data_IF_701951895786
#
_entry.id   IF_701951895786
#
_cell.length_a   1.000
_cell.length_b   1.000
_cell.length_c   1.000
_cell.angle_alpha   90.00
_cell.angle_beta   90.00
_cell.angle_gamma   90.00
#
_symmetry.space_group_name_H-M   'P 1'
#
loop_
_entity.id
_entity.type
_entity.pdbx_description
1 polymer ?
#
# COMPACT_ATOMS: atom_id res chain seq x y z
N UNK A 1 17.89 -15.92 -3.02
CA UNK A 1 17.34 -17.04 -2.75
C UNK A 1 16.34 -17.16 -2.65
N UNK A 2 15.42 -18.41 -3.00
CA UNK A 2 13.95 -18.03 -2.50
C UNK A 2 13.90 -19.79 -1.72
N UNK A 3 12.98 -19.44 -0.84
CA UNK A 3 12.46 -20.69 -0.16
C UNK A 3 11.18 -20.87 -0.28
N UNK A 4 10.52 -22.27 -0.04
CA UNK A 4 9.35 -22.71 -0.42
C UNK A 4 8.30 -22.52 1.05
N UNK A 5 7.60 -23.03 1.35
CA UNK A 5 6.98 -23.26 2.90
C UNK A 5 7.26 -23.83 4.00
N UNK A 6 8.22 -24.54 2.98
CA UNK A 6 9.35 -25.49 4.03
C UNK A 6 10.43 -25.66 4.51
N UNK A 7 10.29 -23.80 3.96
CA UNK A 7 11.60 -23.19 4.97
C UNK A 7 13.33 -23.93 3.80
N UNK A 8 13.02 -24.59 2.31
CA UNK A 8 14.15 -25.08 1.89
C UNK A 8 14.18 -23.95 0.32
N UNK A 9 16.03 -24.07 0.50
CA UNK A 9 16.18 -23.10 -0.65
C UNK A 9 15.73 -24.00 -1.91
N UNK A 10 14.91 -23.09 -3.13
CA UNK A 10 14.33 -23.11 -3.92
C UNK A 10 15.34 -22.95 -5.28
N UNK A 11 15.61 -23.77 -5.91
CA UNK A 11 16.82 -23.57 -7.12
C UNK A 11 16.06 -23.43 -8.01
N UNK A 12 15.51 -24.00 -8.96
CA UNK A 12 14.78 -24.16 -9.86
C UNK A 12 13.90 -22.96 -10.24
N UNK A 13 13.12 -23.06 -11.38
CA UNK A 13 12.33 -21.70 -12.20
C UNK A 13 13.06 -20.41 -11.88
N UNK A 14 14.56 -20.29 -11.46
CA UNK A 14 15.00 -18.64 -11.30
C UNK A 14 15.21 -17.88 -11.81
N UNK A 15 15.16 -18.14 -13.33
CA UNK A 15 15.42 -17.33 -15.01
C UNK A 15 14.43 -16.61 -15.11
N UNK A 16 14.88 -15.44 -15.30
CA UNK A 16 13.98 -14.54 -16.22
C UNK A 16 14.01 -12.97 -14.67
N UNK A 17 12.61 -11.77 -14.90
CA UNK A 17 12.06 -11.04 -13.87
C UNK A 17 11.60 -11.84 -12.84
N UNK A 18 12.08 -11.64 -11.32
CA UNK A 18 11.83 -11.93 -9.93
C UNK A 18 9.83 -11.96 -10.20
N UNK A 19 9.34 -10.89 -10.60
CA UNK A 19 7.85 -10.70 -10.62
C UNK A 19 7.45 -11.78 -11.38
N UNK A 20 8.21 -12.51 -12.89
CA UNK A 20 7.39 -13.87 -13.04
C UNK A 20 7.82 -15.18 -12.18
N UNK A 21 9.09 -15.21 -11.52
CA UNK A 21 9.39 -15.79 -11.05
C UNK A 21 8.48 -16.34 -9.41
N UNK A 22 7.63 -14.69 -9.15
CA UNK A 22 6.79 -14.97 -7.90
C UNK A 22 5.57 -15.16 -8.70
N UNK A 23 5.19 -14.90 -9.33
CA UNK A 23 3.80 -15.48 -9.95
C UNK A 23 3.89 -16.75 -10.92
N UNK A 24 4.80 -17.58 -11.35
CA UNK A 24 4.94 -19.38 -11.50
C UNK A 24 4.27 -19.69 -9.90
N UNK A 25 4.59 -19.48 -8.92
CA UNK A 25 4.40 -19.98 -8.15
C UNK A 25 2.75 -19.24 -7.07
N UNK A 26 2.33 -18.14 -7.65
CA UNK A 26 0.95 -17.37 -7.09
C UNK A 26 0.18 -18.09 -8.19
N UNK A 27 0.42 -18.26 -9.54
CA UNK A 27 -0.64 -18.95 -10.72
C UNK A 27 -1.32 -20.08 -10.19
N UNK A 28 0.02 -21.07 -10.02
CA UNK A 28 -0.51 -22.72 -9.18
C UNK A 28 -1.46 -22.88 -8.55
N UNK A 29 -0.81 -21.94 -7.64
CA UNK A 29 -2.37 -21.93 -6.28
C UNK A 29 -3.14 -21.42 -6.48
N UNK A 30 -3.48 -20.74 -7.28
CA UNK A 30 -4.60 -20.35 -7.29
C UNK A 30 -5.37 -20.96 -8.71
N UNK A 31 -4.84 -21.63 -9.51
CA UNK A 31 -5.52 -22.61 -10.49
C UNK A 31 -6.02 -23.94 -9.54
N UNK A 32 -4.95 -24.37 -8.59
CA UNK A 32 -5.32 -25.69 -7.43
C UNK A 32 -6.47 -25.01 -6.75
N UNK A 33 -6.48 -24.23 -5.92
CA UNK A 33 -7.79 -23.65 -5.13
C UNK A 33 -9.03 -23.83 -6.03
N UNK A 34 -8.92 -23.09 -7.29
CA UNK A 34 -10.43 -23.23 -8.15
C UNK A 34 -10.48 -24.52 -8.22
N UNK A 35 -9.62 -25.53 -8.66
CA UNK A 35 -9.90 -27.00 -9.57
C UNK A 35 -10.66 -27.72 -7.95
N UNK A 36 -9.27 -27.10 -6.71
CA UNK A 36 -10.59 -28.11 -5.80
C UNK A 36 -11.80 -27.06 -5.01
N UNK A 37 -12.18 -25.99 -5.53
CA UNK A 37 -12.96 -25.40 -5.74
C UNK A 37 -13.05 -25.09 -4.10
N UNK A 38 -12.08 -24.31 -3.68
CA UNK A 38 -11.44 -24.07 -2.32
C UNK A 38 -11.83 -22.28 -2.68
N UNK A 39 -12.00 -20.99 -1.30
CA UNK A 39 -11.20 -20.22 -1.29
C UNK A 39 -10.07 -19.90 -1.68
N UNK A 40 -9.78 -18.78 -1.85
CA UNK A 40 -8.08 -18.77 -1.56
C UNK A 40 -7.83 -17.19 -1.12
N UNK A 41 -6.76 -17.17 -0.70
CA UNK A 41 -6.38 -15.93 0.15
C UNK A 41 -4.90 -16.01 -0.19
N UNK A 42 -4.34 -14.75 -1.58
CA UNK A 42 -2.98 -14.78 -1.80
C UNK A 42 -2.28 -14.05 -1.85
N UNK A 43 -0.88 -13.37 -0.58
CA UNK A 43 -0.72 -12.27 -1.13
C UNK A 43 0.83 -12.48 -2.03
N UNK A 44 0.86 -10.91 -2.89
CA UNK A 44 1.96 -11.62 -3.97
C UNK A 44 3.05 -10.15 -3.64
N UNK A 45 3.81 -10.61 -2.56
CA UNK A 45 5.06 -9.77 -3.19
C UNK A 45 5.89 -9.46 -3.81
N UNK A 46 6.11 -8.46 -4.88
CA UNK A 46 6.90 -8.09 -5.79
C UNK A 46 7.94 -7.30 -5.26
N UNK A 47 9.60 -8.10 -5.14
CA UNK A 47 10.56 -7.19 -5.33
C UNK A 47 10.86 -5.70 -5.94
N UNK A 48 10.13 -5.62 -6.82
CA UNK A 48 9.79 -4.68 -8.12
C UNK A 48 9.54 -3.32 -6.94
N UNK A 49 9.80 -1.98 -7.51
CA UNK A 49 10.99 -2.14 -8.29
C UNK A 49 12.44 -1.72 -7.05
N UNK A 50 12.64 -2.29 -6.10
CA UNK A 50 13.27 -2.17 -5.07
C UNK A 50 15.25 -2.60 -5.64
N UNK A 51 15.75 -1.79 -5.12
CA UNK A 51 17.12 -1.77 -5.58
C UNK A 51 17.88 -3.53 -5.00
N UNK A 52 18.55 -4.26 -5.55
CA UNK A 52 19.22 -3.83 -7.19
C UNK A 52 18.08 -3.47 -7.99
N UNK A 53 18.23 -2.87 -9.05
CA UNK A 53 17.46 -2.50 -9.96
C UNK A 53 17.70 -3.27 -11.16
N UNK A 54 17.55 -4.19 -12.15
CA UNK A 54 17.96 -4.67 -13.11
C UNK A 54 16.87 -5.31 -14.12
N UNK A 55 16.33 -4.92 -14.85
CA UNK A 55 15.17 -5.30 -15.91
C UNK A 55 15.94 -6.55 -16.78
N UNK A 56 15.32 -7.81 -17.19
CA UNK A 56 15.84 -8.26 -18.47
C UNK A 56 16.00 -7.41 -19.73
N UNK A 57 16.88 -8.07 -20.85
CA UNK A 57 16.92 -7.51 -21.83
C UNK A 57 15.78 -6.90 -22.96
N UNK A 58 15.14 -7.35 -22.30
CA UNK A 58 13.33 -7.40 -23.30
C UNK A 58 13.12 -6.24 -22.89
N UNK A 59 12.63 -6.05 -21.69
CA UNK A 59 11.89 -4.69 -20.79
C UNK A 59 13.17 -3.69 -21.06
N UNK A 60 14.00 -3.83 -20.74
CA UNK A 60 15.24 -2.73 -20.87
C UNK A 60 15.42 -2.26 -22.17
N UNK A 61 15.34 -2.71 -23.21
CA UNK A 61 15.24 -2.35 -24.73
C UNK A 61 13.98 -1.34 -24.73
N UNK A 62 12.70 -1.35 -24.23
CA UNK A 62 11.57 -0.89 -24.46
C UNK A 62 12.04 0.90 -23.96
N UNK A 63 13.38 0.87 -22.71
CA UNK A 63 13.93 2.45 -22.50
C UNK A 63 14.90 2.82 -22.68
N UNK A 64 15.61 2.52 -24.32
CA UNK A 64 16.80 2.56 -24.37
C UNK A 64 17.32 4.12 -24.20
N UNK A 65 16.33 4.60 -24.81
CA UNK A 65 16.26 6.22 -24.16
C UNK A 65 16.95 7.36 -23.51
N UNK A 66 16.88 6.38 -22.48
CA UNK A 66 16.94 6.55 -20.76
C UNK A 66 18.62 6.31 -20.57
N UNK A 67 18.98 6.26 -19.64
CA UNK A 67 20.44 6.16 -19.04
C UNK A 67 20.21 4.94 -18.53
N UNK A 68 21.09 3.80 -17.99
CA UNK A 68 21.03 2.89 -17.79
C UNK A 68 19.69 2.49 -16.46
N UNK A 69 20.16 3.56 -15.30
CA UNK A 69 19.14 3.40 -14.11
C UNK A 69 17.96 3.19 -14.47
N UNK A 70 17.44 4.62 -15.48
CA UNK A 70 16.26 4.64 -15.88
C UNK A 70 15.61 3.87 -16.26
N UNK A 71 16.32 3.15 -17.31
CA UNK A 71 15.84 1.76 -18.17
C UNK A 71 15.78 0.61 -17.41
N UNK A 72 16.71 0.32 -16.56
CA UNK A 72 16.14 -1.14 -16.01
C UNK A 72 15.06 -0.62 -14.95
N UNK A 73 14.63 0.29 -14.42
CA UNK A 73 13.43 0.84 -13.49
C UNK A 73 12.27 1.01 -14.20
N UNK A 74 12.08 1.49 -15.19
CA UNK A 74 10.71 1.40 -15.90
C UNK A 74 10.77 -0.13 -16.62
N UNK A 75 11.84 -1.19 -17.09
CA UNK A 75 12.27 -1.96 -17.40
C UNK A 75 11.05 -3.03 -16.40
N UNK A 76 11.96 -2.85 -15.40
CA UNK A 76 11.51 -3.86 -13.76
C UNK A 76 9.63 -3.48 -13.81
N UNK A 77 9.21 -2.39 -13.62
CA UNK A 77 8.03 -1.75 -14.05
C UNK A 77 7.49 -2.71 -15.03
N UNK A 78 7.59 -2.56 -16.26
CA UNK A 78 6.53 -3.46 -17.10
C UNK A 78 6.74 -4.84 -16.83
N UNK A 79 7.52 -5.36 -16.45
CA UNK A 79 7.82 -6.61 -16.42
C UNK A 79 6.99 -7.28 -15.38
N UNK A 80 7.12 -6.27 -13.82
CA UNK A 80 5.71 -6.30 -12.89
C UNK A 80 4.48 -6.28 -13.83
N UNK A 81 3.95 -5.29 -14.46
CA UNK A 81 2.67 -5.00 -14.69
C UNK A 81 2.64 -5.76 -16.00
N UNK A 82 3.34 -7.09 -16.46
CA UNK A 82 3.09 -7.98 -17.19
C UNK A 82 2.44 -9.24 -16.37
N UNK A 83 3.30 -9.47 -15.54
CA UNK A 83 2.90 -10.07 -14.53
C UNK A 83 1.47 -10.56 -13.75
N UNK A 84 1.45 -8.92 -13.50
CA UNK A 84 -0.26 -8.81 -13.28
C UNK A 84 -1.37 -8.89 -14.30
N UNK A 85 -0.88 -8.58 -15.83
CA UNK A 85 -1.96 -9.33 -16.91
C UNK A 85 -1.88 -10.13 -17.13
N UNK A 86 -0.83 -11.24 -16.34
CA UNK A 86 -0.90 -12.54 -16.70
C UNK A 86 -1.68 -13.34 -15.51
N UNK A 87 -2.22 -12.75 -14.10
CA UNK A 87 -2.66 -12.98 -13.25
C UNK A 87 -4.04 -12.80 -13.30
N UNK A 88 -4.53 -11.34 -14.00
CA UNK A 88 -5.84 -10.84 -14.61
C UNK A 88 -6.78 -12.22 -15.74
N UNK A 89 -5.70 -12.18 -16.55
CA UNK A 89 -5.94 -13.12 -17.45
C UNK A 89 -6.35 -14.70 -17.39
N UNK A 90 -5.39 -15.39 -15.87
CA UNK A 90 -6.22 -16.24 -15.43
C UNK A 90 -6.73 -16.84 -14.77
N UNK A 91 -6.99 -15.46 -13.86
CA UNK A 91 -9.00 -15.07 -13.03
C UNK A 91 -9.50 -15.21 -13.82
N UNK A 92 -9.75 -14.85 -15.41
CA UNK A 92 -10.54 -14.84 -16.10
C UNK A 92 -10.67 -16.08 -17.21
N UNK A 93 -9.61 -16.84 -17.20
CA UNK A 93 -9.86 -18.07 -18.12
C UNK A 93 -9.96 -19.13 -16.76
N UNK A 94 -9.78 -19.20 -15.82
CA UNK A 94 -10.66 -20.38 -14.84
C UNK A 94 -12.21 -19.43 -14.31
N UNK A 95 -12.78 -18.69 -15.27
CA UNK A 95 -14.28 -18.42 -14.40
C UNK A 95 -14.38 -17.80 -12.96
N UNK A 96 -12.78 -17.46 -12.24
CA UNK A 96 -12.83 -17.06 -11.21
C UNK A 96 -13.18 -15.44 -11.07
N UNK A 97 -12.57 -14.68 -11.85
CA UNK A 97 -12.81 -12.96 -12.02
C UNK A 97 -13.53 -12.27 -11.00
N UNK A 98 -15.10 -13.04 -11.65
CA UNK A 98 -16.23 -12.15 -10.75
C UNK A 98 -16.03 -12.69 -9.32
N UNK A 99 -15.79 -13.61 -8.79
CA UNK A 99 -15.70 -13.75 -7.38
C UNK A 99 -14.36 -13.52 -6.58
N UNK A 100 -13.46 -12.71 -7.41
CA UNK A 100 -12.13 -12.25 -6.79
C UNK A 100 -11.67 -10.85 -6.71
N UNK A 101 -11.95 -10.53 -5.47
CA UNK A 101 -10.79 -9.00 -5.06
C UNK A 101 -9.70 -9.25 -5.27
N UNK A 102 -9.22 -8.40 -6.64
CA UNK A 102 -8.09 -8.41 -6.62
C UNK A 102 -7.56 -6.87 -6.60
N UNK A 103 -6.63 -6.52 -5.18
CA UNK A 103 -6.18 -5.82 -4.72
C UNK A 103 -4.65 -5.38 -5.38
N UNK A 104 -3.99 -4.40 -5.74
CA UNK A 104 -2.75 -4.09 -5.98
C UNK A 104 -2.10 -2.29 -5.17
N UNK A 105 -1.43 -2.10 -4.34
CA UNK A 105 -0.53 -1.31 -3.92
C UNK A 105 0.85 -1.56 -3.89
N UNK A 106 1.21 -0.08 -3.77
CA UNK A 106 2.73 -0.10 -3.13
C UNK A 106 3.22 -0.17 -1.80
N UNK A 107 3.75 -0.64 -1.31
CA UNK A 107 3.98 -0.39 0.29
C UNK A 107 4.59 0.58 0.84
N UNK A 108 5.54 1.75 0.35
CA UNK A 108 5.48 3.11 0.61
C UNK A 108 5.82 3.78 -0.73
N UNK A 109 6.20 5.19 -0.58
CA UNK A 109 6.42 5.98 -1.76
C UNK A 109 7.91 5.50 -2.53
N UNK A 110 8.42 6.35 -3.38
CA UNK A 110 9.51 6.02 -3.77
C UNK A 110 11.14 6.37 -3.74
N UNK A 111 12.28 5.11 -4.11
CA UNK A 111 12.92 5.32 -2.89
C UNK A 111 13.90 6.54 -3.91
N UNK A 112 14.93 6.84 -3.19
CA UNK A 112 16.17 7.45 -3.46
C UNK A 112 16.07 9.44 -3.45
N UNK A 113 16.40 9.92 -4.50
CA UNK A 113 16.52 11.69 -4.38
C UNK A 113 15.57 12.03 -6.10
N UNK A 114 15.86 13.26 -6.25
CA UNK A 114 14.64 13.78 -7.39
C UNK A 114 15.49 13.35 -8.74
N UNK A 115 16.39 12.92 -9.08
CA UNK A 115 17.08 12.14 -9.48
C UNK A 115 16.85 10.82 -10.07
N UNK A 116 16.20 10.11 -8.76
CA UNK A 116 15.87 8.43 -9.38
C UNK A 116 14.52 8.45 -9.89
N UNK A 117 14.39 7.40 -10.45
CA UNK A 117 13.77 7.36 -11.64
C UNK A 117 11.84 7.36 -10.99
N UNK A 118 12.05 6.68 -9.78
CA UNK A 118 10.96 7.17 -9.24
C UNK A 118 10.32 8.01 -8.82
N UNK A 119 8.93 8.43 -8.66
CA UNK A 119 8.18 9.57 -8.99
C UNK A 119 6.96 9.64 -7.92
N UNK A 120 7.29 10.74 -7.07
CA UNK A 120 6.21 10.68 -5.82
C UNK A 120 4.95 11.98 -6.79
N UNK A 121 4.45 11.97 -7.50
CA UNK A 121 3.55 13.06 -8.27
C UNK A 121 3.75 14.27 -7.65
N UNK A 122 2.60 14.85 -7.55
CA UNK A 122 2.56 16.58 -6.51
C UNK A 122 3.07 16.52 -5.40
N UNK A 123 3.14 15.09 -4.88
CA UNK A 123 3.21 15.24 -3.21
C UNK A 123 4.87 15.00 -2.59
N UNK A 124 4.80 15.71 -1.22
CA UNK A 124 6.25 15.90 -1.07
C UNK A 124 6.54 14.64 -0.15
N UNK A 125 8.07 14.93 -0.24
CA UNK A 125 8.72 13.63 0.04
C UNK A 125 8.93 12.31 -0.58
N UNK A 126 9.17 11.40 0.43
CA UNK A 126 9.72 10.05 -0.43
C UNK A 126 9.86 8.87 0.24
N UNK A 127 10.33 7.86 0.14
CA UNK A 127 10.44 6.56 0.97
C UNK A 127 11.33 7.40 2.67
N UNK A 128 10.39 6.92 3.27
CA UNK A 128 11.09 7.36 4.79
C UNK A 128 10.76 8.43 5.49
N UNK A 129 9.79 9.67 4.26
CA UNK A 129 9.15 10.21 4.90
C UNK A 129 7.63 10.40 5.50
N UNK A 130 7.03 11.23 6.62
CA UNK A 130 5.81 10.93 6.64
C UNK A 130 4.72 11.49 6.16
N UNK A 131 5.66 12.47 5.31
CA UNK A 131 4.74 12.96 4.10
C UNK A 131 4.10 12.58 3.10
N UNK A 132 3.13 12.97 2.28
CA UNK A 132 2.12 12.63 1.48
C UNK A 132 3.32 11.58 0.47
N UNK A 133 3.75 11.71 -0.10
CA UNK A 133 5.23 11.47 -1.07
C UNK A 133 6.41 10.26 -0.56
N UNK A 134 5.66 10.13 0.47
CA UNK A 134 6.46 8.74 1.34
C UNK A 134 5.04 7.80 1.83
N UNK A 135 3.72 8.29 2.27
CA UNK A 135 3.21 7.36 2.50
C UNK A 135 1.95 7.41 2.08
N UNK A 136 1.57 7.85 0.81
CA UNK A 136 0.75 7.67 -0.17
C UNK A 136 1.19 7.10 -1.48
N UNK A 137 1.04 6.07 -1.62
CA UNK A 137 0.94 5.25 -3.30
C UNK A 137 -0.14 4.85 -3.76
N UNK A 138 -0.22 4.34 -4.93
CA UNK A 138 -0.50 4.18 -6.02
C UNK A 138 -1.57 2.82 -5.41
N UNK A 139 -3.18 2.94 -5.69
CA UNK A 139 -3.83 1.64 -5.17
C UNK A 139 -5.28 1.22 -6.38
N UNK A 140 -5.41 0.30 -6.81
CA UNK A 140 -6.02 -0.38 -7.25
C UNK A 140 -6.59 -0.93 -6.54
N UNK A 141 -8.16 -1.48 -7.34
CA UNK A 141 -9.24 -2.66 -6.75
C UNK A 141 -9.65 -2.67 -7.82
N UNK A 142 -9.71 -4.02 -8.09
CA UNK A 142 -10.78 -5.41 -9.06
C UNK A 142 -11.97 -6.23 -8.35
N UNK A 143 -12.68 -5.93 -8.51
CA UNK A 143 -13.29 -7.33 -8.30
C UNK A 143 -14.76 -7.12 -8.99
N UNK A 144 -14.78 -7.44 -10.16
CA UNK A 144 -16.09 -7.03 -11.62
C UNK A 144 -17.61 -7.77 -10.64
N UNK A 145 -17.84 -8.35 -9.96
CA UNK A 145 -19.09 -8.99 -9.45
C UNK A 145 -19.56 -8.10 -8.18
N UNK A 146 -19.09 -6.76 -7.91
CA UNK A 146 -18.85 -5.89 -7.26
C UNK A 146 -18.96 -4.64 -7.12
N UNK A 147 -17.91 -4.31 -7.63
CA UNK A 147 -17.18 -3.19 -8.03
C UNK A 147 -17.34 -2.44 -9.54
N UNK A 148 -18.28 -1.44 -9.72
CA UNK A 148 -18.34 -0.97 -11.28
C UNK A 148 -16.71 -0.43 -11.90
N UNK A 149 -16.47 -1.29 -13.15
CA UNK A 149 -15.81 -0.62 -13.45
C UNK A 149 -15.25 0.64 -14.06
N UNK A 150 -13.91 1.47 -13.63
CA UNK A 150 -13.50 2.63 -14.01
C UNK A 150 -14.08 3.78 -12.88
N UNK A 151 -13.96 3.46 -11.44
CA UNK A 151 -14.94 4.05 -10.62
C UNK A 151 -13.62 4.51 -10.11
N UNK A 152 -13.08 5.54 -9.42
CA UNK A 152 -12.63 6.04 -8.52
C UNK A 152 -13.11 7.21 -7.07
N UNK A 153 -12.44 7.12 -6.33
CA UNK A 153 -12.50 7.73 -4.70
C UNK A 153 -11.50 8.66 -4.70
N UNK A 154 -12.03 9.27 -3.37
CA UNK A 154 -10.76 10.08 -2.60
C UNK A 154 -11.71 9.87 -1.28
N UNK A 155 -12.18 8.81 -0.85
CA UNK A 155 -11.69 8.43 0.37
C UNK A 155 -10.62 7.78 0.58
N UNK A 156 -10.13 8.27 1.43
CA UNK A 156 -8.75 8.00 2.27
C UNK A 156 -8.32 6.63 2.51
N UNK A 157 -8.09 5.37 2.59
CA UNK A 157 -7.67 4.60 2.92
C UNK A 157 -5.90 4.05 3.18
N UNK A 158 -5.92 3.02 4.49
CA UNK A 158 -4.83 2.45 4.50
C UNK A 158 -4.46 0.93 4.58
N UNK A 159 -3.32 0.28 4.47
CA UNK A 159 -3.31 -0.81 4.42
C UNK A 159 -3.95 -1.78 5.61
N UNK A 160 -3.82 -0.99 7.05
CA UNK A 160 -4.38 -1.70 8.12
C UNK A 160 -5.89 -1.84 7.68
N UNK A 161 -6.80 -1.60 6.90
CA UNK A 161 -7.75 -1.53 6.17
C UNK A 161 -8.06 -2.63 6.03
N UNK A 162 -7.05 -3.64 5.56
CA UNK A 162 -7.31 -4.94 4.78
C UNK A 162 -7.62 -6.08 5.46
N UNK A 163 -7.18 -5.71 6.67
CA UNK A 163 -7.52 -7.26 7.90
C UNK A 163 -9.17 -7.23 7.83
N UNK A 164 -9.96 -6.02 8.33
CA UNK A 164 -11.29 -6.06 8.63
C UNK A 164 -11.87 -6.07 7.10
N UNK A 165 -11.53 -5.46 6.56
CA UNK A 165 -12.13 -5.97 4.78
C UNK A 165 -12.19 -7.45 4.36
N UNK A 166 -11.13 -7.88 4.61
CA UNK A 166 -10.71 -9.63 4.02
C UNK A 166 -11.64 -10.26 4.99
N UNK A 167 -11.65 -9.74 5.66
CA UNK A 167 -12.34 -11.09 7.06
C UNK A 167 -13.84 -10.85 6.56
N UNK A 168 -14.43 -9.16 6.55
CA UNK A 168 -15.66 -8.95 5.56
C UNK A 168 -16.04 -9.68 4.78
N UNK A 169 -15.08 -9.79 3.57
CA UNK A 169 -15.55 -10.12 1.90
C UNK A 169 -15.27 -11.83 2.39
N UNK A 170 -14.95 -12.33 3.59
CA UNK A 170 -14.82 -14.04 3.47
C UNK A 170 -16.02 -14.17 4.48
N UNK A 171 -17.14 -13.26 4.92
CA UNK A 171 -17.91 -13.72 5.81
C UNK A 171 -17.42 -14.01 7.32
N UNK A 172 -16.18 -13.72 7.81
CA UNK A 172 -15.92 -14.23 8.82
C UNK A 172 -16.27 -12.71 9.91
N UNK A 173 -16.08 -12.95 11.22
CA UNK A 173 -15.92 -12.36 12.45
C UNK A 173 -15.00 -11.49 12.50
N UNK A 174 -15.10 -10.57 13.12
CA UNK A 174 -14.01 -9.70 13.20
C UNK A 174 -13.64 -9.48 14.64
N UNK A 175 -12.06 -9.97 15.25
CA UNK A 175 -12.08 -10.06 16.83
C UNK A 175 -12.25 -8.85 17.46
N UNK A 176 -13.13 -9.39 18.19
CA UNK A 176 -13.44 -8.28 19.58
C UNK A 176 -12.31 -8.09 20.52
N UNK A 177 -11.12 -9.28 20.75
CA UNK A 177 -10.22 -9.40 21.75
C UNK A 177 -9.32 -8.70 21.48
N UNK A 178 -9.05 -7.52 20.43
CA UNK A 178 -8.25 -7.03 19.94
C UNK A 178 -8.33 -5.66 19.70
N UNK A 179 -7.40 -4.60 19.56
CA UNK A 179 -7.51 -3.25 18.80
C UNK A 179 -7.46 -3.58 17.52
N UNK A 180 -8.18 -2.68 16.15
CA UNK A 180 -7.86 -2.65 14.88
C UNK A 180 -7.78 -1.08 14.46
N UNK A 181 -6.55 -0.35 14.09
CA UNK A 181 -6.48 0.86 13.44
C UNK A 181 -7.31 0.68 12.05
N UNK A 182 -7.73 -0.51 11.45
CA UNK A 182 -7.83 -0.43 10.24
C UNK A 182 -9.61 -0.74 9.83
N UNK A 183 -10.32 -0.14 9.09
CA UNK A 183 -12.02 -0.31 9.00
C UNK A 183 -12.40 -1.09 7.70
N UNK A 184 -13.19 -1.27 7.97
CA UNK A 184 -14.10 -2.22 7.09
C UNK A 184 -14.62 -1.35 5.64
N UNK A 185 -13.95 -1.57 4.84
CA UNK A 185 -14.39 -0.86 3.27
C UNK A 185 -14.72 -1.35 2.49
N UNK A 186 -15.60 -2.44 2.76
CA UNK A 186 -17.20 -2.82 2.41
C UNK A 186 -18.03 -2.29 1.79
N UNK A 187 -18.64 -1.54 3.24
CA UNK A 187 -19.13 -0.31 2.77
C UNK A 187 -18.98 0.88 2.03
N UNK A 188 -17.49 1.24 1.50
CA UNK A 188 -16.86 2.19 1.23
C UNK A 188 -16.95 1.73 -0.55
N UNK A 189 -16.66 0.75 -0.59
CA UNK A 189 -16.79 -0.04 -2.18
C UNK A 189 -18.31 -0.11 -2.68
N UNK A 190 -19.27 -0.91 -2.14
CA UNK A 190 -20.08 -1.02 -2.58
C UNK A 190 -21.56 -0.18 -2.40
N UNK A 191 -21.54 1.35 -1.31
CA UNK A 191 -22.38 2.06 -1.08
C UNK A 191 -21.77 3.22 -1.61
N UNK A 192 -20.53 3.19 -1.91
CA UNK A 192 -19.70 4.90 -2.52
C UNK A 192 -19.99 5.49 -1.43
N UNK A 193 -18.77 5.37 -0.29
CA UNK A 193 -18.97 6.14 1.14
C UNK A 193 -17.51 7.26 0.82
N UNK A 194 -18.33 8.67 0.77
CA UNK A 194 -17.45 9.34 0.24
C UNK A 194 -16.37 10.15 1.98
N UNK A 195 -16.27 9.99 2.74
CA UNK A 195 -16.09 10.37 4.07
C UNK A 195 -15.57 9.36 5.29
N UNK A 196 -14.43 9.73 5.30
CA UNK A 196 -13.73 8.73 6.44
C UNK A 196 -14.02 9.18 8.07
N UNK A 197 -14.31 8.60 8.70
CA UNK A 197 -14.82 9.40 10.23
C UNK A 197 -13.77 9.01 11.28
N UNK A 198 -12.83 8.05 11.09
CA UNK A 198 -11.76 7.35 11.45
C UNK A 198 -10.23 7.94 10.99
N UNK A 199 -9.50 8.41 11.80
CA UNK A 199 -8.51 8.77 11.56
C UNK A 199 -6.91 8.00 11.23
N UNK A 200 -6.03 8.06 10.59
CA UNK A 200 -4.77 7.17 10.12
C UNK A 200 -3.70 7.88 10.63
N UNK A 201 -2.90 7.16 11.69
CA UNK A 201 -1.92 7.09 12.36
C UNK A 201 -0.62 6.52 11.70
N UNK A 202 0.28 7.13 11.43
CA UNK A 202 1.43 6.62 11.01
C UNK A 202 2.55 7.12 11.75
N UNK A 203 4.16 6.01 12.36
CA UNK A 203 4.71 6.56 12.78
C UNK A 203 5.87 5.93 12.32
N UNK A 204 7.44 6.53 12.06
CA UNK A 204 8.43 6.09 11.28
C UNK A 204 9.53 7.14 12.50
N UNK A 205 10.25 6.07 13.28
CA UNK A 205 11.37 7.05 14.16
C UNK A 205 11.05 7.37 15.24
N UNK A 206 11.23 8.96 15.36
CA UNK A 206 10.61 9.80 16.26
C UNK A 206 9.71 10.72 15.70
N UNK A 207 9.10 10.38 14.76
CA UNK A 207 7.91 11.09 13.75
C UNK A 207 6.81 10.42 13.90
N UNK A 208 5.71 10.94 13.44
CA UNK A 208 4.40 10.56 13.46
C UNK A 208 3.28 11.77 12.51
N UNK A 209 2.11 11.09 12.11
CA UNK A 209 1.57 11.78 10.97
C UNK A 209 0.11 11.59 11.73
N UNK A 210 -0.46 12.55 12.32
CA UNK A 210 -2.45 11.62 11.80
C UNK A 210 -3.07 12.76 10.74
N UNK A 211 -3.68 11.90 10.28
CA UNK A 211 -4.44 11.69 8.76
C UNK A 211 -5.93 11.98 8.84
N UNK A 212 -6.77 12.94 8.91
CA UNK A 212 -8.15 12.60 8.48
C UNK A 212 -8.87 12.70 6.85
N UNK A 213 -9.87 13.31 7.10
CA UNK A 213 -10.51 13.04 5.62
C UNK A 213 -9.63 14.51 4.99
N UNK A 214 -9.69 15.39 5.64
CA UNK A 214 -9.16 16.94 5.42
C UNK A 214 -7.46 17.15 5.41
N UNK A 215 -6.82 16.97 7.13
CA UNK A 215 -5.96 17.97 7.73
C UNK A 215 -5.70 16.22 7.82
N UNK A 216 -4.12 17.19 7.92
CA UNK A 216 -3.09 16.21 8.68
C UNK A 216 -1.90 16.85 9.54
N UNK A 217 -1.89 16.39 10.39
CA UNK A 217 -1.06 16.61 11.38
C UNK A 217 0.48 16.12 11.35
N UNK A 218 1.57 16.87 11.20
CA UNK A 218 2.68 16.30 11.13
C UNK A 218 3.63 16.45 12.20
N UNK A 219 4.30 15.45 13.23
CA UNK A 219 4.94 15.90 14.38
C UNK A 219 6.56 15.25 13.61
N UNK A 220 7.37 16.03 13.36
CA UNK A 220 8.90 15.58 13.84
C UNK A 220 9.49 16.21 14.92
N UNK A 221 10.60 15.33 15.06
CA UNK A 221 11.33 15.61 16.17
C UNK A 221 12.86 16.06 15.69
N UNK A 222 13.31 17.59 15.59
CA UNK A 222 14.60 18.25 14.69
C UNK A 222 15.48 18.52 16.10
N UNK A 223 16.47 18.42 16.68
CA UNK A 223 17.67 18.30 17.75
C UNK A 223 16.78 18.37 18.73
N UNK A 224 16.09 17.35 19.09
CA UNK A 224 15.97 17.01 20.18
C UNK A 224 14.39 17.75 21.16
N UNK A 225 13.91 18.99 19.91
CA UNK A 225 12.33 19.13 20.23
C UNK A 225 11.08 19.08 18.89
N UNK A 226 10.16 18.90 19.57
CA UNK A 226 9.10 18.35 18.79
C UNK A 226 8.86 19.77 18.09
N UNK A 227 8.08 19.64 17.12
CA UNK A 227 7.49 20.39 15.97
C UNK A 227 6.41 19.49 15.11
N UNK A 228 5.34 20.73 15.38
CA UNK A 228 4.12 20.06 14.80
C UNK A 228 3.58 21.33 13.71
N UNK A 229 3.24 20.53 12.59
CA UNK A 229 2.75 21.58 11.51
C UNK A 229 0.89 20.83 10.88
N UNK A 230 0.40 21.46 10.17
CA UNK A 230 -0.55 21.21 10.04
C UNK A 230 -0.98 21.64 8.66
N UNK A 231 -1.47 20.14 7.79
CA UNK A 231 -1.88 20.80 6.09
C UNK A 231 -3.20 20.42 6.29
N UNK A 232 -3.66 21.27 5.38
CA UNK A 232 -5.06 21.06 4.02
C UNK A 232 -4.84 19.96 3.30
N UNK A 233 -4.97 18.74 2.92
CA UNK A 233 -4.32 17.45 2.06
C UNK A 233 -5.57 18.05 1.03
N UNK A 234 -7.05 18.79 1.60
CA UNK A 234 -7.77 19.14 -0.01
C UNK A 234 -7.55 19.91 -1.19
N UNK A 235 -7.22 21.20 -0.28
CA UNK A 235 -6.35 22.53 -0.64
C UNK A 235 -4.99 22.34 -1.28
N UNK A 236 -4.11 21.58 -0.43
CA UNK A 236 -2.59 21.76 -0.80
C UNK A 236 -2.32 20.05 -0.45
N UNK A 237 -2.64 19.52 -1.67
CA UNK A 237 -2.14 17.77 -1.75
C UNK A 237 -0.56 18.09 -0.91
N UNK A 238 0.37 18.83 -1.59
CA UNK A 238 2.18 18.88 -1.92
C UNK A 238 2.32 19.35 -0.46
N UNK A 239 1.86 19.62 0.73
CA UNK A 239 2.17 19.86 2.36
C UNK A 239 2.99 21.42 2.11
N UNK A 240 2.82 21.91 1.01
CA UNK A 240 3.54 23.30 0.53
C UNK A 240 3.60 24.52 1.78
N UNK A 241 2.02 24.47 2.60
CA UNK A 241 1.37 25.38 3.28
C UNK A 241 1.27 25.17 4.49
N UNK A 242 1.73 25.17 5.55
CA UNK A 242 1.60 24.85 7.14
C UNK A 242 0.34 25.87 7.51
N UNK A 243 -0.45 25.94 7.77
CA UNK A 243 -1.52 26.24 8.05
C UNK A 243 -2.35 26.30 10.21
N UNK A 244 -0.81 25.74 10.26
CA UNK A 244 -0.85 25.23 12.23
C UNK A 244 -1.16 26.25 12.98
N UNK A 245 -0.66 27.98 12.27
CA UNK A 245 -1.14 28.92 13.01
C UNK A 245 -2.76 29.50 12.96
N UNK A 246 -3.27 29.00 11.86
CA UNK A 246 -4.57 29.53 11.28
C UNK A 246 -5.68 28.42 12.07
N UNK A 247 -4.96 27.55 12.90
CA UNK A 247 -6.30 26.39 13.44
C UNK A 247 -5.40 26.04 14.62
N UNK A 248 -5.31 26.68 15.64
CA UNK A 248 -4.36 26.41 16.58
C UNK A 248 -5.93 25.19 18.06
N UNK A 249 -6.41 25.28 18.26
CA UNK A 249 -7.16 24.52 18.95
C UNK A 249 -7.12 23.03 17.79
N UNK A 250 -7.94 22.82 16.44
CA UNK A 250 -7.40 21.81 15.59
C UNK A 250 -6.26 20.95 16.07
N UNK A 251 -4.68 21.86 15.73
CA UNK A 251 -3.60 21.29 16.34
C UNK A 251 -3.65 20.78 17.81
N UNK A 252 -3.93 21.58 18.87
CA UNK A 252 -4.48 20.74 20.26
C UNK A 252 -5.21 18.84 20.29
N UNK A 253 -6.15 19.31 19.44
CA UNK A 253 -6.89 18.40 19.27
C UNK A 253 -5.66 17.08 18.62
N UNK A 254 -5.19 17.42 17.38
CA UNK A 254 -4.82 16.50 17.00
C UNK A 254 -3.38 16.11 17.60
N UNK A 255 -2.96 16.65 18.37
CA UNK A 255 -1.48 16.33 19.14
C UNK A 255 -2.15 15.31 20.37
N UNK A 256 -3.35 15.81 20.82
CA UNK A 256 -3.92 14.63 22.05
C UNK A 256 -4.16 13.68 21.22
N UNK A 257 -4.75 12.81 20.13
CA UNK A 257 -5.27 12.31 19.30
C UNK A 257 -4.32 11.39 18.66
N UNK A 258 -3.01 12.10 18.13
CA UNK A 258 -2.20 11.15 18.01
C UNK A 258 -1.69 10.64 19.31
N UNK A 259 -1.32 11.30 20.11
CA UNK A 259 -0.51 10.69 21.20
C UNK A 259 -0.92 9.57 21.73
N UNK A 260 -2.89 9.67 22.19
CA UNK A 260 -3.67 8.20 22.47
C UNK A 260 -3.41 6.91 21.93
N UNK A 261 -2.98 7.49 20.35
CA UNK A 261 -3.31 6.64 19.01
C UNK A 261 -1.45 6.15 19.53
N UNK A 262 -0.28 6.93 19.84
CA UNK A 262 0.94 6.10 19.69
C UNK A 262 0.68 5.31 21.08
N UNK A 263 0.25 5.72 22.69
CA UNK A 263 0.49 5.00 23.62
C UNK A 263 -0.75 3.98 23.27
N UNK A 264 -1.52 3.50 22.39
CA UNK A 264 -2.19 2.50 21.90
C UNK A 264 -1.13 1.88 21.48
N UNK A 265 -0.22 2.00 20.36
CA UNK A 265 0.39 1.37 19.80
C UNK A 265 1.76 0.95 20.35
N UNK A 266 2.04 1.32 21.86
CA UNK A 266 3.05 1.08 22.50
C UNK A 266 2.68 -0.08 22.80
N UNK A 267 1.05 -0.06 23.74
CA UNK A 267 0.69 -1.16 24.69
C UNK A 267 0.15 -2.58 23.71
N UNK A 268 -0.28 -2.28 22.37
CA UNK A 268 0.12 -3.27 21.75
C UNK A 268 1.34 -4.03 21.11
N UNK A 269 2.56 -3.32 21.29
CA UNK A 269 3.81 -3.74 21.27
C UNK A 269 4.60 -4.68 22.44
N UNK A 270 3.72 -4.06 23.94
CA UNK A 270 4.28 -4.93 25.00
C UNK A 270 3.71 -6.06 24.88
N UNK A 271 2.72 -6.87 23.85
CA UNK A 271 1.82 -7.64 24.09
C UNK A 271 0.51 -7.53 25.11
N UNK A 272 -0.01 -6.86 25.54
CA UNK A 272 -0.91 -6.07 26.09
C UNK A 272 -2.19 -6.52 25.56
N UNK A 273 -2.53 -6.41 24.41
CA UNK A 273 -3.55 -6.79 23.72
C UNK A 273 -3.70 -8.30 23.38
N UNK A 274 -2.48 -8.63 23.62
CA UNK A 274 -2.06 -10.30 23.15
C UNK A 274 -2.13 -11.47 23.85
#
# INVERSE_FOLDING_TARGET
HYWNEAGEIVNDNLSGDDSRIIMDRAVPFIQQSVAEQKPFFCVIWFHTPHLPVVAGPRYRAMYAKYDLYHANYYGCITAMDEQIGRLRAQLKQLHAAENTMLWFCSDNGPEGNASAPGSAGPFRGRKRDLTEGGIRVPALLEWPGKITPGSKTSFPMVTSDYLPTILAAAGLAIPESRPLDGINLLPVLEQNLQERQQPIGFQFQKNAAWMTQQYKLLHTRQRGNDQYQLFDLLADPGETKDVSQDHPELVKQYQADLQRWIQSCDNSNQGNDY
#
